data_IF_299698587527
#
_entry.id   IF_299698587527
#
_cell.length_a   1.000
_cell.length_b   1.000
_cell.length_c   1.000
_cell.angle_alpha   90.00
_cell.angle_beta   90.00
_cell.angle_gamma   90.00
#
_symmetry.space_group_name_H-M   'P 1'
#
loop_
_entity.id
_entity.type
_entity.pdbx_description
1 polymer ?
#
# COMPACT_ATOMS: atom_id res chain seq x y z
N UNK A 1 16.07 25.97 25.35
CA UNK A 1 17.18 25.98 25.41
C UNK A 1 17.43 24.42 24.82
N UNK A 2 18.22 24.02 23.83
CA UNK A 2 18.46 23.16 23.21
C UNK A 2 19.86 22.95 23.41
N UNK A 3 20.69 21.57 24.25
CA UNK A 3 21.91 21.35 24.62
C UNK A 3 22.31 20.45 23.48
N UNK A 4 22.63 20.59 22.85
CA UNK A 4 23.16 19.54 21.63
C UNK A 4 24.80 19.45 21.86
N UNK A 5 24.67 17.64 22.43
CA UNK A 5 26.03 16.93 22.70
C UNK A 5 26.65 17.08 21.01
N UNK A 6 27.57 17.99 21.22
CA UNK A 6 28.20 17.54 19.39
C UNK A 6 29.03 16.38 19.77
N UNK A 7 28.85 15.70 18.20
CA UNK A 7 30.32 14.69 17.99
C UNK A 7 31.33 14.99 18.46
N UNK A 8 31.92 15.97 18.07
CA UNK A 8 33.19 16.64 18.41
C UNK A 8 33.88 16.57 19.83
N UNK A 9 32.85 16.46 21.11
CA UNK A 9 32.99 16.45 22.11
C UNK A 9 33.63 14.68 22.27
N UNK A 10 33.31 13.10 21.64
CA UNK A 10 33.52 11.97 21.62
C UNK A 10 34.58 11.71 20.68
N UNK A 11 35.29 12.46 20.06
CA UNK A 11 36.78 12.58 19.79
C UNK A 11 38.01 12.71 20.85
N UNK A 12 37.40 14.10 21.18
CA UNK A 12 38.36 15.11 22.05
C UNK A 12 38.16 14.05 23.29
N UNK A 13 37.14 13.07 23.70
CA UNK A 13 37.14 12.38 24.82
C UNK A 13 38.23 11.57 24.84
N UNK A 14 37.74 10.14 23.71
CA UNK A 14 38.33 9.39 23.04
C UNK A 14 39.94 9.45 23.34
N UNK A 15 40.46 10.55 22.24
CA UNK A 15 41.91 10.97 22.17
C UNK A 15 42.36 11.68 23.70
N UNK A 16 41.83 12.32 24.51
CA UNK A 16 42.15 12.34 25.63
C UNK A 16 42.46 10.96 26.81
N UNK A 17 41.63 10.14 26.82
CA UNK A 17 41.43 8.90 27.98
C UNK A 17 43.07 8.12 26.97
N UNK A 18 43.07 8.05 26.12
CA UNK A 18 44.26 7.55 25.14
C UNK A 18 45.79 7.97 25.43
N UNK A 19 45.38 9.56 25.26
CA UNK A 19 46.81 9.49 25.60
C UNK A 19 47.03 9.57 27.45
N UNK A 20 45.69 9.76 28.41
CA UNK A 20 46.27 9.59 29.79
C UNK A 20 46.22 8.01 30.09
N UNK A 21 46.02 6.67 29.12
CA UNK A 21 46.62 5.62 29.58
C UNK A 21 47.88 5.00 29.24
N UNK A 22 48.40 6.63 28.08
CA UNK A 22 49.35 6.25 27.52
C UNK A 22 51.11 6.91 28.45
N UNK A 23 50.24 7.53 28.90
CA UNK A 23 50.71 8.54 30.20
C UNK A 23 51.18 7.80 31.74
N UNK A 24 50.36 6.52 31.95
CA UNK A 24 50.38 5.73 33.00
C UNK A 24 51.46 4.62 32.28
N UNK A 25 51.88 4.38 31.23
CA UNK A 25 52.59 3.36 30.57
C UNK A 25 54.06 4.06 30.65
N UNK A 26 53.91 5.31 30.88
CA UNK A 26 55.85 5.90 30.87
C UNK A 26 56.29 5.66 32.32
N UNK A 27 57.85 5.59 32.62
CA UNK A 27 58.68 5.50 33.35
C UNK A 27 58.34 6.64 34.25
N UNK A 28 58.30 8.05 34.36
CA UNK A 28 58.22 8.65 34.92
C UNK A 28 57.04 8.93 35.93
N UNK A 29 55.83 8.79 35.69
CA UNK A 29 54.95 8.67 36.00
C UNK A 29 54.58 8.54 38.06
N UNK A 30 55.65 7.86 38.62
CA UNK A 30 55.17 7.56 39.95
C UNK A 30 54.98 8.87 40.87
N UNK A 31 55.32 9.75 41.06
CA UNK A 31 54.89 10.99 41.18
C UNK A 31 53.04 11.61 40.76
N UNK A 32 52.74 11.24 39.62
CA UNK A 32 51.48 11.71 39.23
C UNK A 32 50.33 10.19 39.33
N UNK A 33 50.38 9.44 39.34
CA UNK A 33 49.85 8.55 39.56
C UNK A 33 48.55 8.39 39.83
N UNK A 34 48.32 8.80 41.05
CA UNK A 34 47.13 9.19 42.09
C UNK A 34 46.03 9.66 41.00
N UNK A 35 46.97 11.22 40.42
CA UNK A 35 46.19 12.11 39.93
C UNK A 35 45.63 11.71 38.46
N UNK A 36 46.32 10.91 37.96
CA UNK A 36 46.34 10.15 36.10
C UNK A 36 45.08 9.02 36.95
N UNK A 37 45.26 8.29 37.86
CA UNK A 37 44.04 7.37 37.79
C UNK A 37 42.98 7.92 38.50
N UNK A 38 43.32 9.07 39.07
CA UNK A 38 41.41 10.04 39.11
C UNK A 38 40.73 10.68 37.67
N UNK A 39 42.09 11.25 36.92
CA UNK A 39 41.24 11.86 35.56
C UNK A 39 41.01 10.53 34.71
N UNK A 40 41.00 9.08 34.80
CA UNK A 40 41.23 8.51 34.22
C UNK A 40 39.75 7.83 34.07
N UNK A 41 39.28 7.77 35.85
CA UNK A 41 38.02 8.01 36.12
C UNK A 41 36.75 8.31 36.06
N UNK A 42 37.33 9.61 36.41
CA UNK A 42 36.52 11.51 35.86
C UNK A 42 36.29 10.79 34.31
N UNK A 43 37.03 11.04 33.49
CA UNK A 43 36.84 10.97 32.52
C UNK A 43 36.31 9.77 31.37
N UNK A 44 36.13 8.74 32.10
CA UNK A 44 35.42 7.45 31.74
C UNK A 44 34.14 7.65 32.19
N UNK A 45 33.81 8.16 33.50
CA UNK A 45 32.37 8.34 33.87
C UNK A 45 31.82 9.25 33.17
N UNK A 46 32.33 10.77 32.49
CA UNK A 46 31.86 11.68 31.49
C UNK A 46 31.68 11.19 30.88
N UNK A 47 32.39 10.09 30.08
CA UNK A 47 32.41 9.41 28.25
C UNK A 47 30.74 8.77 28.36
N UNK A 48 30.61 7.84 29.04
CA UNK A 48 29.21 6.74 29.83
C UNK A 48 28.33 8.23 30.44
N UNK A 49 28.38 9.14 30.48
CA UNK A 49 27.38 10.29 31.09
C UNK A 49 26.84 10.32 29.63
N UNK A 50 27.92 11.05 29.37
CA UNK A 50 27.63 11.83 27.51
C UNK A 50 27.34 11.02 27.08
N UNK A 51 27.56 9.77 26.29
CA UNK A 51 26.67 8.67 25.36
C UNK A 51 24.98 8.33 26.24
N UNK A 52 25.16 8.05 27.19
CA UNK A 52 24.00 7.60 28.02
C UNK A 52 22.84 9.29 27.89
N UNK A 53 23.59 10.17 27.80
CA UNK A 53 22.33 11.35 27.75
C UNK A 53 21.85 11.59 26.45
N UNK A 54 23.02 11.39 25.75
CA UNK A 54 22.80 11.51 23.39
C UNK A 54 21.57 10.47 23.70
N UNK A 55 21.69 9.38 23.83
CA UNK A 55 20.74 8.49 23.62
C UNK A 55 19.23 8.94 24.30
N UNK A 56 19.33 9.03 25.49
CA UNK A 56 18.36 9.62 26.19
C UNK A 56 17.52 11.03 26.04
N UNK A 57 18.67 11.80 25.48
CA UNK A 57 18.05 13.10 24.49
C UNK A 57 17.60 12.41 22.94
N UNK A 58 18.08 11.77 22.74
CA UNK A 58 17.36 11.65 21.02
C UNK A 58 15.80 10.85 21.60
N UNK A 59 15.88 10.10 22.34
CA UNK A 59 14.68 9.26 22.34
C UNK A 59 12.95 9.99 22.84
N UNK A 60 14.25 10.98 24.34
CA UNK A 60 13.01 11.73 24.85
C UNK A 60 12.38 12.72 23.55
N UNK A 61 13.11 13.59 22.32
CA UNK A 61 12.92 14.14 21.68
C UNK A 61 11.68 13.52 20.67
N UNK A 62 12.02 12.66 20.60
CA UNK A 62 11.55 11.41 19.97
C UNK A 62 9.58 11.32 20.39
N UNK A 63 9.79 11.39 21.70
CA UNK A 63 8.29 10.80 22.47
C UNK A 63 7.57 12.37 22.95
N UNK A 64 8.58 13.61 22.88
CA UNK A 64 7.89 14.62 22.78
C UNK A 64 7.02 15.40 21.79
N UNK A 65 7.40 15.28 20.91
CA UNK A 65 7.00 15.24 19.42
C UNK A 65 5.10 14.34 19.77
N UNK A 66 4.97 13.40 20.26
CA UNK A 66 4.17 12.36 19.91
C UNK A 66 3.08 13.11 21.11
N UNK A 67 3.54 13.13 22.38
CA UNK A 67 3.11 13.53 23.71
C UNK A 67 2.55 14.79 24.03
N UNK A 68 3.09 15.44 23.44
CA UNK A 68 2.55 17.09 23.17
C UNK A 68 2.03 17.39 21.91
N UNK A 69 2.22 16.81 20.48
CA UNK A 69 1.50 17.10 19.59
C UNK A 69 0.02 16.34 18.94
N UNK A 70 -0.24 14.94 19.97
CA UNK A 70 -1.40 14.43 19.36
C UNK A 70 -2.14 14.03 20.38
N UNK A 71 -3.58 14.16 20.05
CA UNK A 71 -4.86 14.00 21.14
C UNK A 71 -4.67 12.55 21.33
N UNK A 72 -3.77 11.40 21.47
CA UNK A 72 -3.56 10.04 21.67
C UNK A 72 -3.58 9.91 22.93
N UNK A 73 -4.53 9.09 23.35
CA UNK A 73 -5.35 8.59 25.13
C UNK A 73 -4.24 7.77 25.71
N UNK A 74 -3.32 8.05 25.58
CA UNK A 74 -2.18 7.11 26.09
C UNK A 74 -2.19 6.64 27.90
N UNK A 75 -3.17 7.62 28.29
CA UNK A 75 -3.56 7.27 29.84
C UNK A 75 -2.08 7.06 30.84
N UNK A 76 -1.82 6.15 31.08
CA UNK A 76 -0.75 5.63 31.78
C UNK A 76 0.44 5.90 31.00
N UNK A 77 0.92 5.62 30.03
CA UNK A 77 2.21 5.70 29.32
C UNK A 77 2.18 7.79 29.31
N UNK A 78 1.37 8.40 29.31
CA UNK A 78 1.06 9.94 29.25
C UNK A 78 1.87 10.26 30.93
N UNK A 79 1.36 9.74 31.85
CA UNK A 79 1.75 10.01 33.19
C UNK A 79 3.21 9.82 33.50
N UNK A 80 4.18 8.28 33.07
CA UNK A 80 5.28 7.66 32.77
C UNK A 80 6.43 9.11 32.06
N UNK A 81 5.84 9.69 30.87
CA UNK A 81 6.33 10.41 30.18
C UNK A 81 6.44 11.91 30.93
N UNK A 82 5.07 12.30 31.79
CA UNK A 82 5.77 13.60 32.02
C UNK A 82 6.30 13.44 33.37
N UNK A 83 6.63 12.43 34.00
CA UNK A 83 7.67 11.98 35.24
C UNK A 83 8.87 12.17 34.51
N UNK A 84 9.75 11.34 33.40
CA UNK A 84 10.56 11.47 32.25
C UNK A 84 10.71 12.62 32.36
N UNK A 85 9.82 13.47 31.48
CA UNK A 85 10.07 15.00 31.33
C UNK A 85 10.55 15.89 32.27
N UNK A 86 9.55 15.83 33.42
CA UNK A 86 10.41 16.56 34.79
C UNK A 86 11.47 16.44 35.10
N UNK A 87 11.97 14.60 34.98
CA UNK A 87 13.53 14.40 35.61
C UNK A 87 14.45 14.94 34.47
N UNK A 88 14.07 14.91 33.09
CA UNK A 88 14.78 15.29 32.45
C UNK A 88 14.88 16.88 32.27
N UNK A 89 14.28 17.56 32.16
CA UNK A 89 14.06 19.46 32.48
C UNK A 89 14.92 19.60 33.38
N UNK A 90 14.44 19.17 34.72
CA UNK A 90 15.54 19.62 36.03
C UNK A 90 16.83 19.49 35.82
N UNK A 91 17.19 17.83 34.77
CA UNK A 91 18.69 18.11 34.71
C UNK A 91 19.28 19.08 33.74
N UNK A 92 18.40 19.10 32.46
CA UNK A 92 18.77 20.45 31.89
C UNK A 92 19.16 22.03 32.39
N UNK A 93 18.01 22.32 32.81
CA UNK A 93 17.82 23.10 33.59
C UNK A 93 19.37 23.39 34.73
N UNK A 94 19.79 22.82 35.51
CA UNK A 94 20.84 22.89 36.48
C UNK A 94 22.11 22.95 35.50
N UNK A 95 22.01 22.19 34.20
CA UNK A 95 23.31 22.08 33.49
C UNK A 95 23.63 23.57 32.71
N UNK A 96 22.17 23.70 32.44
CA UNK A 96 22.48 25.62 31.32
C UNK A 96 22.89 26.33 32.63
N UNK A 97 22.88 25.77 34.29
CA UNK A 97 23.32 26.54 35.65
C UNK A 97 24.92 26.81 35.41
N UNK A 98 25.49 25.28 35.17
CA UNK A 98 27.06 24.81 35.22
C UNK A 98 27.06 24.36 34.01
N UNK A 99 27.71 25.15 33.12
CA UNK A 99 27.65 24.79 32.05
C UNK A 99 29.44 23.93 31.23
N UNK A 100 29.67 23.95 32.68
CA UNK A 100 30.86 22.89 32.72
C UNK A 100 31.35 21.17 32.68
N UNK A 101 31.39 20.59 31.91
CA UNK A 101 31.29 18.84 31.61
C UNK A 101 31.25 18.12 32.42
N UNK A 102 33.05 18.49 33.06
CA UNK A 102 33.10 17.71 34.61
C UNK A 102 32.09 17.88 35.25
N UNK A 103 31.77 19.34 36.05
CA UNK A 103 30.38 19.25 36.92
C UNK A 103 29.34 18.23 36.95
N UNK A 104 28.70 19.12 35.11
CA UNK A 104 27.48 18.55 34.50
C UNK A 104 27.74 17.11 34.98
N UNK A 105 28.68 15.95 34.42
CA UNK A 105 28.38 14.70 34.56
C UNK A 105 28.89 14.17 35.87
N UNK A 106 29.88 14.86 36.47
CA UNK A 106 30.16 13.97 37.49
C UNK A 106 29.38 14.62 39.12
N UNK A 107 27.87 15.34 38.85
CA UNK A 107 27.18 15.47 39.87
C UNK A 107 27.04 14.28 40.25
N UNK A 108 27.01 13.87 41.83
CA UNK A 108 26.60 13.10 42.45
C UNK A 108 24.82 12.14 41.64
N UNK A 109 25.27 10.80 41.45
CA UNK A 109 24.25 9.86 40.97
C UNK A 109 23.93 10.51 39.71
N UNK A 110 24.22 11.39 39.27
CA UNK A 110 23.15 11.90 37.52
C UNK A 110 23.82 10.57 36.47
N UNK A 111 24.68 9.64 36.53
CA UNK A 111 24.42 8.65 36.06
C UNK A 111 23.04 7.52 35.91
N UNK A 112 22.66 7.27 37.23
CA UNK A 112 21.45 6.62 37.79
C UNK A 112 20.53 7.16 37.54
N UNK A 113 20.35 8.70 37.67
CA UNK A 113 19.18 9.78 37.20
C UNK A 113 18.72 9.42 35.99
N UNK A 114 19.79 9.82 34.81
CA UNK A 114 19.81 9.17 33.13
C UNK A 114 19.33 7.89 32.91
N UNK A 115 20.07 7.07 33.74
CA UNK A 115 19.74 5.55 33.40
C UNK A 115 17.96 5.42 34.09
N UNK A 116 17.65 5.78 34.75
CA UNK A 116 16.34 5.66 35.44
C UNK A 116 15.66 6.29 34.10
N UNK A 117 15.98 7.52 33.81
CA UNK A 117 14.74 8.40 32.34
C UNK A 117 15.17 6.82 31.52
N UNK A 118 15.92 6.58 31.25
CA UNK A 118 16.16 5.71 29.65
C UNK A 118 15.29 4.41 30.15
N UNK A 119 15.10 3.95 31.16
CA UNK A 119 14.50 3.07 31.64
C UNK A 119 13.24 3.40 31.45
N UNK A 120 13.03 4.48 32.12
CA UNK A 120 10.84 4.76 32.04
C UNK A 120 10.75 5.44 30.28
N UNK A 121 11.41 5.96 29.44
CA UNK A 121 11.61 6.15 28.07
C UNK A 121 11.40 4.61 27.27
N UNK A 122 12.25 3.49 27.90
CA UNK A 122 12.41 2.40 26.91
C UNK A 122 10.57 1.45 27.09
N UNK A 123 10.48 1.66 28.64
CA UNK A 123 9.02 0.93 28.78
C UNK A 123 8.05 1.53 28.17
N UNK A 124 7.71 2.94 27.81
CA UNK A 124 7.00 3.72 26.92
C UNK A 124 7.14 3.51 25.56
N UNK A 125 8.22 3.29 25.11
CA UNK A 125 8.88 2.77 23.47
C UNK A 125 8.42 1.47 23.08
N UNK A 126 8.50 0.42 24.08
CA UNK A 126 7.92 -0.47 23.90
C UNK A 126 6.15 -1.00 24.00
N UNK A 127 5.60 0.14 25.11
CA UNK A 127 4.50 -0.03 24.68
C UNK A 127 3.36 0.44 23.58
N UNK A 128 4.35 1.98 22.92
CA UNK A 128 3.86 2.36 21.81
C UNK A 128 4.03 1.70 20.50
N UNK A 129 5.07 0.55 20.51
CA UNK A 129 5.12 -0.31 19.49
C UNK A 129 4.04 -1.33 19.40
N UNK A 130 4.19 -1.95 21.02
CA UNK A 130 2.95 -2.90 21.21
C UNK A 130 1.55 -2.38 20.46
N UNK A 131 0.99 -0.80 20.86
CA UNK A 131 0.19 -0.11 20.30
C UNK A 131 -0.01 -0.17 19.01
N UNK A 132 1.15 0.19 18.35
CA UNK A 132 1.25 0.21 16.44
C UNK A 132 0.99 -0.89 15.99
N UNK A 133 1.26 -1.99 16.54
CA UNK A 133 1.22 -3.44 15.93
C UNK A 133 0.04 -3.95 16.15
N UNK A 134 -0.45 -3.74 17.24
CA UNK A 134 -1.87 -4.21 17.45
C UNK A 134 -2.71 -3.28 16.14
N UNK A 135 -2.58 -1.96 16.00
CA UNK A 135 -2.91 -1.25 14.70
C UNK A 135 -3.07 -1.64 13.48
N UNK A 136 -1.76 -2.27 13.42
CA UNK A 136 -1.57 -2.63 12.35
C UNK A 136 -2.10 -4.41 11.96
N UNK A 137 -2.58 -4.43 12.95
CA UNK A 137 -2.94 -6.09 12.87
C UNK A 137 -5.02 -5.91 12.33
N UNK A 138 -5.05 -4.75 12.88
CA UNK A 138 -6.07 -4.55 12.62
C UNK A 138 -6.26 -3.87 11.04
N UNK A 139 -5.73 -3.62 10.70
CA UNK A 139 -5.56 -3.13 9.16
C UNK A 139 -4.40 -2.66 8.66
N UNK A 140 -3.95 -4.38 7.83
CA UNK A 140 -2.43 -4.99 7.72
C UNK A 140 -1.95 -3.85 6.92
N UNK A 141 -2.44 -2.87 5.70
CA UNK A 141 -1.82 -1.68 4.90
C UNK A 141 -0.86 -1.14 5.32
N UNK A 142 -0.99 -0.48 7.29
CA UNK A 142 -0.80 0.27 7.95
C UNK A 142 1.26 -0.29 8.12
N UNK A 143 1.29 -1.62 7.46
CA UNK A 143 2.61 -1.96 7.54
C UNK A 143 3.06 -1.08 6.46
N UNK A 144 2.89 -0.64 5.45
CA UNK A 144 3.21 0.21 4.35
C UNK A 144 3.75 1.78 4.98
N UNK A 145 3.36 2.04 6.04
CA UNK A 145 3.66 3.42 6.95
C UNK A 145 4.76 3.28 7.90
N UNK A 146 5.45 4.55 8.03
CA UNK A 146 6.43 4.33 8.82
C UNK A 146 5.61 4.72 10.53
N UNK A 147 6.39 4.53 11.42
CA UNK A 147 5.38 4.55 12.80
C UNK A 147 5.09 6.22 13.13
N UNK A 148 6.12 6.42 12.20
CA UNK A 148 5.69 8.36 12.37
C UNK A 148 4.47 8.80 11.84
N UNK A 149 4.47 8.31 10.65
CA UNK A 149 3.37 8.23 9.36
C UNK A 149 1.80 7.73 9.94
N UNK A 150 2.19 6.57 10.66
CA UNK A 150 0.75 6.17 11.27
C UNK A 150 0.48 6.68 12.58
N UNK A 151 1.32 7.33 13.48
CA UNK A 151 0.70 8.08 14.35
C UNK A 151 0.38 9.25 14.42
N UNK A 152 0.90 10.05 13.21
CA UNK A 152 0.26 10.91 12.21
C UNK A 152 -1.02 10.65 11.93
N UNK A 153 -1.59 9.89 10.95
CA UNK A 153 -3.09 9.47 11.22
C UNK A 153 -3.87 9.08 12.19
N UNK A 154 -3.40 8.34 13.23
CA UNK A 154 -4.25 7.90 14.36
C UNK A 154 -4.25 9.21 15.59
N UNK A 155 -3.20 9.97 15.33
CA UNK A 155 -3.49 11.69 15.85
C UNK A 155 -4.58 12.24 15.47
N UNK A 156 -5.22 12.24 14.24
CA UNK A 156 -5.89 13.36 14.03
C UNK A 156 -6.77 12.44 13.76
N UNK A 157 -8.12 13.55 14.13
CA UNK A 157 -9.40 13.14 13.77
C UNK A 157 -10.37 13.27 12.44
N UNK A 158 -9.13 14.12 11.82
CA UNK A 158 -9.97 14.79 10.43
C UNK A 158 -9.40 13.33 9.57
N UNK A 159 -10.47 12.64 9.05
CA UNK A 159 -10.15 11.97 7.77
C UNK A 159 -9.56 12.46 6.34
N UNK A 160 -9.62 13.51 6.58
CA UNK A 160 -8.88 14.00 5.46
C UNK A 160 -6.90 13.91 5.61
N UNK A 161 -6.95 13.63 6.35
CA UNK A 161 -5.29 13.38 6.84
C UNK A 161 -4.43 12.25 6.10
N UNK A 162 -4.83 11.04 5.83
CA UNK A 162 -5.42 10.05 5.35
C UNK A 162 -4.83 9.79 3.92
N UNK A 163 -5.36 11.01 3.00
CA UNK A 163 -5.37 11.34 1.56
C UNK A 163 -3.82 11.13 1.18
N UNK A 164 -2.87 12.23 1.75
CA UNK A 164 -1.51 11.46 1.44
C UNK A 164 -0.76 10.28 1.55
N UNK A 165 -1.52 9.15 2.39
CA UNK A 165 -0.60 8.20 2.61
C UNK A 165 -1.15 7.32 1.34
N UNK A 166 -2.84 7.65 1.31
CA UNK A 166 -3.35 6.27 0.20
C UNK A 166 -2.56 5.82 -0.45
N UNK A 167 -1.60 6.55 -1.30
CA UNK A 167 -0.86 6.18 -2.43
C UNK A 167 0.44 4.86 -2.25
N UNK A 168 0.40 4.87 -1.23
CA UNK A 168 1.23 4.16 0.14
C UNK A 168 0.64 2.75 0.67
N UNK A 169 -0.55 2.70 0.29
CA UNK A 169 -1.56 2.04 1.14
C UNK A 169 -2.40 0.98 -0.09
N UNK A 170 -2.79 1.91 -1.04
CA UNK A 170 -3.20 1.26 -2.16
C UNK A 170 -2.72 1.51 -3.36
N UNK A 171 -2.08 0.24 -4.95
CA UNK A 171 -2.23 0.79 -6.06
C UNK A 171 -3.15 1.35 -6.54
N UNK A 172 -2.47 2.59 -6.91
CA UNK A 172 -2.56 3.77 -8.31
C UNK A 172 -4.15 4.80 -7.95
N UNK A 173 -4.05 4.87 -6.35
CA UNK A 173 -5.47 5.40 -5.85
C UNK A 173 -5.19 6.83 -5.43
N UNK A 174 -5.47 8.04 -5.90
CA UNK A 174 -5.17 9.38 -5.52
C UNK A 174 -5.53 9.86 -4.39
N UNK A 175 -7.39 9.63 -4.28
CA UNK A 175 -8.03 10.32 -3.01
C UNK A 175 -9.39 9.61 -2.83
N UNK A 176 -9.80 9.57 -1.74
CA UNK A 176 -11.09 9.45 -1.11
C UNK A 176 -12.27 10.54 -1.26
N UNK A 177 -13.68 10.28 -2.32
CA UNK A 177 -14.26 11.09 -2.37
C UNK A 177 -15.05 11.31 -0.46
N UNK A 178 -14.68 12.22 0.43
CA UNK A 178 -15.28 12.98 0.99
C UNK A 178 -16.46 13.61 1.24
N UNK A 179 -17.23 13.27 1.71
CA UNK A 179 -19.09 14.28 1.67
C UNK A 179 -19.35 14.27 3.41
N UNK A 180 -19.93 15.48 3.67
CA UNK A 180 -20.46 15.33 4.93
C UNK A 180 -22.32 14.86 4.68
N UNK A 181 -22.52 14.15 6.02
CA UNK A 181 -23.81 13.52 5.79
C UNK A 181 -25.27 14.67 5.17
N UNK A 182 -25.04 15.67 5.45
CA UNK A 182 -26.06 16.74 5.06
C UNK A 182 -25.91 16.38 3.41
N UNK A 183 -24.88 16.75 2.59
CA UNK A 183 -24.75 16.68 1.27
C UNK A 183 -25.23 15.33 0.68
N UNK A 184 -24.83 14.00 1.67
CA UNK A 184 -24.79 12.68 1.19
C UNK A 184 -26.45 12.86 0.79
N UNK A 185 -27.25 13.11 2.28
CA UNK A 185 -28.87 13.17 1.76
C UNK A 185 -28.95 13.89 0.40
N UNK A 186 -29.01 14.92 0.36
CA UNK A 186 -29.48 15.59 -0.46
C UNK A 186 -28.99 15.03 -2.33
N UNK A 187 -27.70 14.28 -2.17
CA UNK A 187 -27.34 13.43 -3.23
C UNK A 187 -27.75 12.02 -3.82
N UNK A 188 -28.49 11.34 -2.66
CA UNK A 188 -29.65 10.39 -2.62
C UNK A 188 -31.15 10.53 -2.92
N UNK A 189 -31.55 11.80 -2.66
CA UNK A 189 -32.69 12.47 -2.97
C UNK A 189 -32.58 12.95 -4.28
N UNK A 190 -31.33 13.43 -5.34
CA UNK A 190 -31.88 13.63 -6.53
C UNK A 190 -31.63 12.19 -7.45
N UNK A 191 -31.56 11.27 -6.50
CA UNK A 191 -31.49 9.58 -7.66
C UNK A 191 -32.73 9.31 -7.37
N UNK A 192 -33.70 9.84 -6.76
CA UNK A 192 -34.99 9.72 -6.55
C UNK A 192 -35.81 10.34 -6.71
N UNK A 193 -36.98 10.51 -7.79
CA UNK A 193 -37.90 12.10 -8.12
C UNK A 193 -38.50 12.11 -7.42
N UNK A 194 -38.28 12.28 -6.18
CA UNK A 194 -39.83 12.26 -5.06
C UNK A 194 -39.59 14.15 -4.26
N UNK A 195 -40.46 14.62 -4.30
CA UNK A 195 -40.36 15.89 -3.58
C UNK A 195 -41.29 15.94 -2.54
N UNK A 196 -40.21 15.82 -1.30
CA UNK A 196 -40.71 15.49 0.40
C UNK A 196 -39.98 16.97 1.05
N UNK A 197 -40.65 16.92 2.05
CA UNK A 197 -40.41 18.60 2.81
C UNK A 197 -39.37 18.44 3.36
N UNK A 198 -38.73 19.97 3.33
CA UNK A 198 -37.56 20.40 4.21
C UNK A 198 -37.70 19.87 5.34
N UNK A 199 -38.03 19.29 6.16
CA UNK A 199 -38.15 19.14 7.67
C UNK A 199 -37.56 17.90 7.96
N UNK A 200 -35.98 17.71 7.87
CA UNK A 200 -35.31 15.95 8.29
C UNK A 200 -34.83 17.21 9.72
N UNK A 201 -35.06 16.61 10.41
CA UNK A 201 -34.65 16.42 12.34
C UNK A 201 -33.44 16.88 12.53
N UNK A 202 -32.74 17.50 13.27
CA UNK A 202 -31.88 18.22 13.70
C UNK A 202 -31.32 17.29 14.95
N UNK A 203 -30.69 16.70 14.96
CA UNK A 203 -29.97 16.25 16.09
C UNK A 203 -28.42 15.31 15.69
N UNK A 204 -27.58 16.08 16.36
CA UNK A 204 -26.00 15.34 16.05
C UNK A 204 -25.48 14.34 14.76
N UNK A 205 -25.89 14.40 13.53
CA UNK A 205 -25.31 14.02 12.97
C UNK A 205 -24.63 14.72 12.17
N UNK A 206 -24.79 15.80 11.83
CA UNK A 206 -24.80 16.78 11.01
C UNK A 206 -22.76 17.20 10.87
N UNK A 207 -22.00 16.70 11.68
CA UNK A 207 -20.48 16.70 11.04
C UNK A 207 -19.70 15.06 10.99
N UNK A 208 -21.02 14.26 10.84
CA UNK A 208 -20.57 13.06 10.36
C UNK A 208 -20.07 13.08 8.67
N UNK A 209 -18.56 12.21 8.67
CA UNK A 209 -18.10 12.74 7.15
C UNK A 209 -17.67 11.18 6.16
N UNK A 210 -18.29 10.79 5.28
CA UNK A 210 -18.62 9.91 4.58
C UNK A 210 -17.60 10.00 3.35
N UNK A 211 -16.82 8.64 3.44
CA UNK A 211 -16.20 8.36 1.80
C UNK A 211 -17.44 7.68 0.98
N UNK A 212 -17.37 8.82 -0.13
CA UNK A 212 -18.55 8.00 -0.88
C UNK A 212 -17.62 7.43 -2.29
N UNK A 213 -16.44 7.70 -2.30
CA UNK A 213 -16.12 7.11 -3.77
C UNK A 213 -14.12 7.20 -3.75
N UNK A 214 -13.70 6.00 -4.55
CA UNK A 214 -12.13 6.29 -4.48
C UNK A 214 -11.80 6.79 -6.09
N UNK A 215 -10.85 7.72 -6.12
CA UNK A 215 -10.66 8.35 -7.47
C UNK A 215 -9.03 7.99 -7.02
N UNK A 216 -8.56 7.98 -8.63
CA UNK A 216 -7.45 6.80 -9.31
C UNK A 216 -6.75 8.04 -9.45
N UNK A 217 -5.77 8.21 -9.93
CA UNK A 217 -4.40 9.15 -10.06
C UNK A 217 -4.66 9.61 -11.49
N UNK A 218 -5.27 8.93 -12.49
CA UNK A 218 -5.95 9.27 -13.61
C UNK A 218 -7.10 10.13 -13.89
N UNK A 219 -7.60 10.48 -12.11
CA UNK A 219 -8.93 11.12 -11.91
C UNK A 219 -10.40 9.94 -12.62
N UNK A 220 -9.93 8.75 -12.18
CA UNK A 220 -11.39 7.92 -12.71
C UNK A 220 -11.90 7.63 -11.25
N UNK A 221 -13.29 8.06 -10.92
CA UNK A 221 -13.76 7.69 -10.04
C UNK A 221 -15.06 6.46 -9.60
N UNK A 222 -14.40 5.62 -9.04
CA UNK A 222 -15.28 4.59 -8.92
C UNK A 222 -16.01 4.46 -7.29
N UNK A 223 -17.64 4.74 -7.53
CA UNK A 223 -18.59 4.94 -6.68
C UNK A 223 -18.71 3.55 -5.75
N UNK A 224 -18.50 4.06 -4.40
CA UNK A 224 -18.97 2.46 -3.46
C UNK A 224 -20.73 2.93 -3.44
N UNK A 225 -21.18 1.32 -3.36
CA UNK A 225 -22.68 1.39 -3.41
C UNK A 225 -23.21 2.00 -2.15
N UNK A 226 -22.33 1.95 -0.76
CA UNK A 226 -22.41 2.35 0.63
C UNK A 226 -21.68 3.17 0.59
N UNK A 227 -21.80 4.32 0.75
CA UNK A 227 -21.03 5.24 1.71
C UNK A 227 -20.84 5.20 2.73
N UNK A 228 -19.27 4.81 3.22
CA UNK A 228 -18.74 4.33 4.48
C UNK A 228 -18.31 5.78 5.38
N UNK A 229 -18.97 5.72 6.84
CA UNK A 229 -18.87 6.32 7.73
C UNK A 229 -17.18 6.65 8.23
N UNK A 230 -16.41 7.29 7.97
CA UNK A 230 -15.27 7.42 8.60
C UNK A 230 -14.92 8.80 9.87
N UNK A 231 -15.99 8.25 10.51
CA UNK A 231 -16.04 8.82 11.94
C UNK A 231 -15.34 7.81 13.19
N UNK A 232 -14.27 8.27 14.19
CA UNK A 232 -14.34 7.39 14.97
C UNK A 232 -12.80 6.53 14.42
N UNK A 233 -12.29 5.32 14.93
CA UNK A 233 -11.18 4.64 14.57
C UNK A 233 -10.41 4.35 13.24
N UNK A 234 -9.52 5.12 12.78
CA UNK A 234 -8.94 4.86 11.67
C UNK A 234 -9.38 3.81 10.60
N UNK A 235 -8.15 2.35 11.64
CA UNK A 235 -8.27 1.29 11.41
C UNK A 235 -9.60 0.27 11.04
N UNK A 236 -10.67 0.94 11.64
CA UNK A 236 -11.77 0.00 11.62
C UNK A 236 -12.81 0.81 10.19
N UNK A 237 -12.87 1.96 9.70
CA UNK A 237 -13.29 2.27 8.78
C UNK A 237 -12.18 2.50 7.50
N UNK A 238 -10.78 2.06 7.61
CA UNK A 238 -10.44 1.83 6.29
C UNK A 238 -10.96 0.97 5.79
N UNK A 239 -10.64 -0.55 7.22
CA UNK A 239 -10.89 -1.39 6.65
C UNK A 239 -12.39 -2.00 6.12
N UNK A 240 -13.36 -1.23 6.62
CA UNK A 240 -14.57 -0.84 6.00
C UNK A 240 -14.75 -0.49 4.34
N UNK A 241 -13.92 0.80 4.20
CA UNK A 241 -13.62 1.05 2.28
C UNK A 241 -12.65 -0.16 1.82
N UNK A 242 -11.93 -0.84 2.48
CA UNK A 242 -11.41 -1.95 1.45
C UNK A 242 -12.48 -3.02 1.21
N UNK A 243 -13.66 -3.46 2.11
CA UNK A 243 -14.41 -4.53 2.10
C UNK A 243 -15.29 -4.06 0.89
N UNK A 244 -15.91 -2.72 1.45
CA UNK A 244 -16.83 -1.38 0.44
C UNK A 244 -16.21 -1.69 -1.06
N UNK A 245 -14.96 -1.39 -1.03
CA UNK A 245 -14.35 -1.15 -2.48
C UNK A 245 -14.21 -2.21 -3.07
N UNK A 246 -13.84 -3.32 -2.78
CA UNK A 246 -14.35 -5.28 -3.67
C UNK A 246 -15.93 -5.29 -3.66
N UNK A 247 -16.51 -4.96 -2.77
CA UNK A 247 -17.66 -5.58 -2.62
C UNK A 247 -18.49 -4.66 -4.18
N UNK A 248 -18.25 -3.14 -4.04
CA UNK A 248 -18.48 -2.00 -4.86
C UNK A 248 -18.66 -2.89 -6.45
N UNK A 249 -17.15 -3.15 -6.28
CA UNK A 249 -16.68 -3.60 -7.97
C UNK A 249 -17.17 -4.95 -8.47
N UNK A 250 -17.46 -5.62 -7.60
CA UNK A 250 -17.70 -6.80 -7.96
C UNK A 250 -19.08 -6.71 -8.39
N UNK A 251 -20.21 -5.72 -7.70
CA UNK A 251 -21.53 -5.83 -8.49
C UNK A 251 -21.19 -4.70 -9.79
N UNK A 252 -20.38 -4.02 -9.95
CA UNK A 252 -20.45 -2.71 -11.04
C UNK A 252 -19.89 -4.37 -11.89
N UNK A 253 -18.77 -5.01 -11.79
CA UNK A 253 -18.17 -6.12 -12.89
C UNK A 253 -19.64 -6.75 -12.71
N UNK A 254 -20.66 -7.64 -12.14
CA UNK A 254 -21.81 -7.70 -12.48
C UNK A 254 -22.73 -7.33 -13.41
N UNK A 255 -23.21 -6.01 -13.12
CA UNK A 255 -23.74 -5.32 -13.47
C UNK A 255 -23.46 -5.33 -15.30
N UNK A 256 -21.81 -4.72 -15.56
CA UNK A 256 -21.47 -4.76 -17.02
C UNK A 256 -21.44 -5.79 -17.52
N UNK A 257 -21.14 -7.67 -16.78
CA UNK A 257 -21.06 -8.41 -17.67
C UNK A 257 -22.98 -8.17 -18.79
N UNK A 258 -23.60 -8.26 -17.56
CA UNK A 258 -25.01 -8.56 -18.10
C UNK A 258 -25.28 -7.69 -19.26
N UNK A 259 -24.99 -6.48 -18.85
CA UNK A 259 -25.46 -5.57 -19.95
C UNK A 259 -24.51 -5.36 -21.20
N UNK A 260 -22.95 -5.94 -21.24
CA UNK A 260 -22.39 -6.30 -22.63
C UNK A 260 -23.05 -6.57 -23.57
N UNK A 261 -24.09 -7.60 -23.95
CA UNK A 261 -24.83 -8.37 -24.58
C UNK A 261 -26.31 -7.85 -24.88
N UNK A 262 -26.44 -7.05 -23.90
CA UNK A 262 -27.69 -6.32 -23.94
C UNK A 262 -28.09 -4.74 -24.51
N UNK A 263 -28.22 -5.05 -25.43
CA UNK A 263 -29.23 -3.88 -26.93
C UNK A 263 -28.14 -2.67 -26.85
N UNK A 264 -26.99 -2.43 -26.66
CA UNK A 264 -25.87 -1.37 -26.82
C UNK A 264 -25.11 -1.82 -27.67
N UNK A 265 -24.25 -0.65 -27.83
CA UNK A 265 -22.75 -0.85 -29.12
C UNK A 265 -21.78 -0.71 -27.83
N UNK A 266 -20.51 -1.69 -28.47
CA UNK A 266 -19.71 -2.05 -27.44
C UNK A 266 -18.99 -0.56 -27.04
N UNK A 267 -18.73 0.32 -27.77
CA UNK A 267 -18.30 1.77 -27.55
C UNK A 267 -19.18 2.37 -26.72
N UNK A 268 -20.41 2.95 -26.46
CA UNK A 268 -21.33 2.97 -25.62
C UNK A 268 -21.31 2.03 -24.46
N UNK A 269 -21.37 0.79 -24.33
CA UNK A 269 -20.83 0.04 -23.03
C UNK A 269 -19.82 0.22 -22.73
N UNK A 270 -18.76 0.68 -23.54
CA UNK A 270 -16.97 0.94 -22.92
C UNK A 270 -17.32 2.23 -22.34
N UNK A 271 -17.85 3.48 -22.24
CA UNK A 271 -18.31 4.70 -22.22
C UNK A 271 -18.80 4.73 -20.28
N UNK A 272 -19.59 3.58 -20.19
CA UNK A 272 -20.75 3.98 -18.98
C UNK A 272 -19.79 3.13 -18.36
N UNK A 273 -19.16 2.22 -17.81
CA UNK A 273 -18.43 1.51 -17.32
C UNK A 273 -16.81 2.18 -17.10
N UNK A 274 -16.25 1.83 -15.87
CA UNK A 274 -14.98 1.95 -15.50
C UNK A 274 -13.63 1.42 -16.19
N UNK A 275 -12.78 1.94 -15.90
CA UNK A 275 -11.59 1.29 -17.21
C UNK A 275 -11.59 -0.41 -16.54
N UNK A 276 -11.13 -1.16 -15.29
CA UNK A 276 -10.89 -1.86 -14.28
C UNK A 276 -11.99 -2.83 -15.17
N UNK A 277 -13.05 -2.25 -15.01
CA UNK A 277 -14.55 -3.18 -14.89
C UNK A 277 -14.48 -4.02 -16.29
N UNK A 278 -13.99 -2.89 -17.46
CA UNK A 278 -14.24 -3.22 -19.17
C UNK A 278 -13.21 -4.34 -19.49
N UNK A 279 -12.17 -3.81 -18.74
CA UNK A 279 -10.87 -4.84 -19.30
C UNK A 279 -11.13 -6.21 -18.60
N UNK A 280 -11.47 -6.78 -17.41
CA UNK A 280 -12.19 -7.88 -16.82
C UNK A 280 -12.84 -8.39 -17.68
N UNK A 281 -14.53 -7.47 -18.11
CA UNK A 281 -14.89 -7.85 -18.58
C UNK A 281 -15.03 -8.51 -20.16
N UNK A 282 -14.04 -7.38 -20.54
CA UNK A 282 -14.18 -7.68 -21.85
C UNK A 282 -12.97 -8.90 -22.34
N UNK A 283 -11.71 -9.82 -21.04
CA UNK A 283 -11.45 -10.89 -21.47
C UNK A 283 -12.34 -11.91 -20.97
N UNK A 284 -13.49 -12.09 -20.26
CA UNK A 284 -14.21 -13.12 -19.92
C UNK A 284 -15.40 -12.85 -20.98
N UNK A 285 -15.83 -11.88 -21.70
CA UNK A 285 -16.71 -12.20 -23.22
C UNK A 285 -15.70 -12.61 -24.10
N UNK A 286 -14.38 -12.51 -24.60
CA UNK A 286 -13.39 -13.34 -25.21
C UNK A 286 -13.38 -14.42 -25.21
N UNK A 287 -13.00 -14.93 -24.08
CA UNK A 287 -12.48 -16.40 -23.88
C UNK A 287 -14.34 -16.81 -23.50
N UNK A 288 -15.61 -16.57 -23.75
CA UNK A 288 -16.89 -17.41 -23.94
C UNK A 288 -16.45 -17.31 -25.48
N UNK A 289 -16.53 -15.95 -26.13
CA UNK A 289 -16.86 -16.45 -27.67
C UNK A 289 -15.21 -17.06 -28.48
N UNK A 290 -14.45 -17.15 -28.01
CA UNK A 290 -13.68 -18.47 -28.43
C UNK A 290 -13.75 -20.16 -28.20
N UNK A 291 -14.64 -20.12 -26.65
CA UNK A 291 -14.95 -21.14 -26.83
C UNK A 291 -16.40 -21.54 -27.48
N UNK A 292 -17.02 -20.84 -27.88
CA UNK A 292 -18.40 -20.88 -28.70
C UNK A 292 -17.75 -21.50 -30.22
N UNK A 293 -17.17 -20.58 -30.71
CA UNK A 293 -16.18 -20.91 -32.00
C UNK A 293 -15.70 -22.58 -32.01
N UNK A 294 -14.88 -22.59 -30.90
CA UNK A 294 -14.63 -24.13 -30.59
C UNK A 294 -16.03 -25.24 -31.13
N UNK A 295 -17.58 -25.05 -29.78
CA UNK A 295 -18.72 -25.93 -29.76
C UNK A 295 -18.81 -25.57 -31.31
N UNK A 296 -18.94 -24.11 -32.31
CA UNK A 296 -19.01 -24.07 -33.55
C UNK A 296 -18.87 -25.08 -34.89
N UNK A 297 -17.47 -25.24 -33.81
CA UNK A 297 -16.40 -26.34 -34.98
C UNK A 297 -16.75 -27.75 -34.85
N UNK A 298 -17.08 -28.19 -33.49
CA UNK A 298 -17.37 -29.57 -32.97
C UNK A 298 -18.52 -29.56 -33.33
N UNK A 299 -19.80 -29.08 -32.79
CA UNK A 299 -20.71 -29.51 -33.21
C UNK A 299 -21.79 -29.15 -33.96
N UNK A 300 -21.57 -27.94 -34.82
CA UNK A 300 -21.95 -27.59 -36.16
C UNK A 300 -21.23 -27.78 -37.22
N UNK A 301 -20.14 -28.35 -37.17
CA UNK A 301 -19.18 -28.64 -38.40
C UNK A 301 -18.39 -27.05 -39.18
N UNK A 302 -18.11 -26.24 -38.37
CA UNK A 302 -18.39 -24.94 -39.10
C UNK A 302 -17.22 -24.42 -39.15
N UNK A 303 -16.24 -25.33 -40.09
CA UNK A 303 -14.65 -25.45 -39.78
C UNK A 303 -14.14 -23.51 -40.17
N UNK A 304 -14.77 -22.89 -41.15
CA UNK A 304 -14.47 -21.70 -41.23
C UNK A 304 -14.81 -20.53 -39.99
N UNK A 305 -15.35 -21.22 -38.77
CA UNK A 305 -15.77 -20.20 -37.66
C UNK A 305 -14.87 -19.69 -37.14
N UNK A 306 -13.66 -19.55 -36.72
CA UNK A 306 -12.75 -18.95 -36.18
C UNK A 306 -12.49 -18.10 -37.28
N UNK A 307 -11.94 -18.55 -37.95
CA UNK A 307 -11.44 -17.41 -39.39
C UNK A 307 -12.28 -16.11 -39.72
N UNK A 308 -14.12 -16.70 -39.41
CA UNK A 308 -14.90 -15.75 -39.61
C UNK A 308 -14.78 -14.72 -38.53
N UNK A 309 -14.42 -15.20 -37.06
CA UNK A 309 -14.70 -14.58 -36.00
C UNK A 309 -13.24 -13.45 -35.62
N UNK A 310 -12.41 -13.85 -36.20
CA UNK A 310 -10.62 -12.91 -36.76
C UNK A 310 -11.31 -11.64 -36.99
N UNK A 311 -11.92 -12.05 -38.49
CA UNK A 311 -12.72 -11.21 -39.26
C UNK A 311 -13.48 -9.76 -38.26
N UNK A 312 -14.32 -10.04 -37.24
CA UNK A 312 -15.11 -9.63 -36.54
C UNK A 312 -14.49 -8.74 -35.36
N UNK A 313 -12.68 -9.61 -35.24
CA UNK A 313 -12.43 -8.87 -33.90
C UNK A 313 -11.99 -7.60 -34.79
N UNK A 314 -10.79 -8.03 -35.97
CA UNK A 314 -10.62 -6.85 -36.82
C UNK A 314 -11.22 -5.40 -36.87
N UNK A 315 -12.79 -5.71 -37.53
CA UNK A 315 -13.43 -4.58 -37.78
C UNK A 315 -13.94 -4.27 -36.37
N UNK A 316 -13.99 -4.57 -35.26
CA UNK A 316 -14.29 -4.12 -33.95
C UNK A 316 -12.78 -3.18 -33.28
N UNK A 317 -11.72 -3.82 -33.41
CA UNK A 317 -10.97 -2.84 -33.39
C UNK A 317 -10.47 -1.77 -34.27
N UNK A 318 -11.14 -1.50 -35.45
CA UNK A 318 -10.94 -0.35 -36.25
C UNK A 318 -11.88 0.58 -36.16
N UNK A 319 -13.06 -0.08 -35.54
CA UNK A 319 -14.12 0.82 -35.20
C UNK A 319 -13.51 1.74 -33.70
N UNK A 320 -13.00 0.97 -32.68
CA UNK A 320 -12.50 1.83 -31.78
C UNK A 320 -11.56 2.97 -32.24
N UNK A 321 -9.75 2.33 -33.01
CA UNK A 321 -9.00 3.24 -33.77
C UNK A 321 -9.99 4.38 -34.51
N UNK A 322 -11.01 3.93 -35.33
CA UNK A 322 -11.64 5.56 -35.77
C UNK A 322 -12.58 6.33 -34.88
N UNK A 323 -12.98 5.85 -33.34
CA UNK A 323 -13.57 6.69 -32.46
C UNK A 323 -12.38 7.27 -31.52
N UNK A 324 -10.94 6.61 -31.90
CA UNK A 324 -9.76 7.51 -31.16
C UNK A 324 -9.51 8.48 -31.95
N UNK A 325 -9.29 8.04 -33.15
CA UNK A 325 -9.09 9.51 -34.34
C UNK A 325 -9.97 10.87 -33.79
N UNK A 326 -11.03 10.72 -33.37
CA UNK A 326 -11.90 11.82 -32.72
C UNK A 326 -11.55 12.40 -31.59
N UNK A 327 -11.51 13.81 -31.36
CA UNK A 327 -11.73 14.13 -30.02
C UNK A 327 -12.01 13.51 -28.77
N UNK A 328 -11.40 12.80 -27.79
CA UNK A 328 -12.29 12.10 -26.71
C UNK A 328 -11.73 12.88 -24.97
N UNK A 329 -12.33 12.83 -24.59
CA UNK A 329 -11.52 12.70 -22.91
C UNK A 329 -10.55 11.91 -22.67
N UNK A 330 -9.87 12.73 -21.73
CA UNK A 330 -8.45 11.43 -21.19
C UNK A 330 -8.77 10.21 -20.67
N UNK A 331 -9.68 10.01 -19.99
CA UNK A 331 -10.10 8.73 -19.85
C UNK A 331 -10.71 8.07 -20.38
N UNK A 332 -11.56 8.32 -21.58
CA UNK A 332 -12.11 7.74 -22.49
C UNK A 332 -10.99 6.56 -23.45
N UNK A 333 -9.89 8.25 -23.91
CA UNK A 333 -9.10 7.37 -24.33
C UNK A 333 -8.02 6.74 -24.09
N UNK A 334 -7.71 6.72 -22.50
CA UNK A 334 -6.94 5.84 -22.11
C UNK A 334 -7.93 4.47 -21.73
N UNK A 335 -9.29 4.56 -21.69
CA UNK A 335 -9.86 3.45 -21.48
C UNK A 335 -9.77 2.50 -23.10
N UNK A 336 -9.82 3.30 -24.32
CA UNK A 336 -10.20 2.48 -25.63
C UNK A 336 -8.31 1.79 -26.01
N UNK A 337 -7.42 3.01 -25.51
CA UNK A 337 -6.49 2.06 -25.95
C UNK A 337 -6.11 0.96 -25.27
N UNK A 338 -6.04 1.09 -23.39
CA UNK A 338 -6.23 0.02 -22.57
C UNK A 338 -6.88 -1.27 -23.12
N UNK A 339 -8.15 -1.09 -23.35
CA UNK A 339 -8.76 -2.50 -24.25
C UNK A 339 -8.02 -2.90 -25.32
N UNK A 340 -7.31 -1.84 -26.39
CA UNK A 340 -7.26 -2.37 -27.84
C UNK A 340 -5.72 -3.00 -27.71
N UNK A 341 -5.06 -3.04 -26.44
CA UNK A 341 -4.30 -3.84 -26.25
C UNK A 341 -4.16 -5.38 -26.01
N UNK A 342 -5.15 -5.51 -24.98
CA UNK A 342 -6.05 -6.52 -24.45
C UNK A 342 -6.39 -6.95 -26.01
N UNK A 343 -7.12 -6.15 -26.75
CA UNK A 343 -7.99 -6.91 -28.07
C UNK A 343 -7.22 -7.33 -29.54
N UNK A 344 -6.02 -6.37 -29.71
CA UNK A 344 -4.83 -7.38 -30.14
C UNK A 344 -4.21 -8.66 -30.07
N UNK A 345 -4.03 -8.40 -28.51
CA UNK A 345 -3.73 -9.71 -28.19
C UNK A 345 -4.38 -11.35 -28.29
N UNK A 346 -5.68 -10.23 -27.93
CA UNK A 346 -6.78 -11.91 -28.26
C UNK A 346 -6.54 -12.15 -29.95
N UNK A 347 -6.55 -11.18 -31.01
CA UNK A 347 -6.80 -11.39 -32.17
C UNK A 347 -5.29 -12.10 -32.08
N UNK A 348 -4.22 -12.19 -31.86
CA UNK A 348 -3.07 -12.78 -32.09
C UNK A 348 -3.02 -14.43 -31.78
N UNK A 349 -3.94 -14.17 -30.04
CA UNK A 349 -3.72 -15.67 -29.91
C UNK A 349 -5.04 -16.54 -30.97
N UNK A 350 -6.22 -16.01 -31.49
CA UNK A 350 -6.95 -16.62 -32.43
C UNK A 350 -6.31 -16.99 -33.70
N UNK A 351 -5.40 -16.00 -34.09
CA UNK A 351 -4.21 -16.08 -35.13
C UNK A 351 -3.50 -17.57 -34.71
N UNK A 352 -2.90 -17.17 -33.97
CA UNK A 352 -1.97 -18.42 -33.65
C UNK A 352 -2.91 -19.80 -33.89
N UNK A 353 -3.80 -19.82 -32.78
CA UNK A 353 -4.96 -21.20 -33.24
C UNK A 353 -5.08 -21.56 -34.35
N UNK A 354 -5.32 -20.91 -35.24
CA UNK A 354 -5.62 -21.05 -36.92
C UNK A 354 -4.82 -21.58 -37.08
N UNK A 355 -3.52 -20.78 -37.29
CA UNK A 355 -2.41 -21.14 -37.94
C UNK A 355 -1.81 -22.71 -37.35
N UNK A 356 -2.21 -23.25 -36.10
CA UNK A 356 -1.23 -24.17 -35.45
C UNK A 356 -2.80 -25.50 -35.67
N UNK A 357 -3.59 -25.20 -35.95
CA UNK A 357 -4.97 -26.16 -36.47
C UNK A 357 -5.84 -26.45 -34.92
N UNK A 358 -5.82 -25.79 -33.89
CA UNK A 358 -5.99 -25.88 -32.81
C UNK A 358 -7.75 -25.91 -32.83
N UNK A 359 -8.40 -26.91 -32.93
CA UNK A 359 -10.01 -27.39 -33.14
C UNK A 359 -10.88 -27.56 -32.01
N UNK A 360 -10.12 -27.58 -30.88
CA UNK A 360 -11.02 -28.20 -29.73
C UNK A 360 -10.41 -27.20 -28.24
N UNK A 361 -10.97 -27.04 -27.24
CA UNK A 361 -10.64 -26.21 -25.95
C UNK A 361 -9.74 -26.71 -25.25
N UNK A 362 -9.67 -28.25 -24.95
CA UNK A 362 -8.47 -28.88 -24.20
C UNK A 362 -7.32 -28.90 -24.79
N UNK A 363 -6.94 -28.33 -26.26
CA UNK A 363 -6.01 -28.34 -26.22
C UNK A 363 -4.88 -27.46 -25.50
N UNK A 364 -3.69 -27.71 -25.13
CA UNK A 364 -2.70 -27.07 -24.18
C UNK A 364 -2.32 -25.46 -25.37
N UNK A 365 -2.47 -25.22 -26.18
CA UNK A 365 -2.49 -24.26 -26.97
C UNK A 365 -3.54 -23.01 -26.25
N UNK A 366 -4.49 -23.50 -26.55
CA UNK A 366 -6.13 -22.71 -25.54
C UNK A 366 -5.90 -22.33 -23.92
N UNK A 367 -5.19 -23.83 -23.63
CA UNK A 367 -5.72 -24.17 -21.83
C UNK A 367 -4.14 -23.23 -21.20
N UNK A 368 -3.20 -22.90 -21.72
CA UNK A 368 -2.29 -21.96 -21.15
C UNK A 368 -2.62 -20.53 -21.38
N UNK A 369 -3.26 -20.01 -21.90
CA UNK A 369 -4.04 -19.05 -21.82
C UNK A 369 -4.73 -18.41 -20.58
N UNK A 370 -4.58 -17.25 -20.37
CA UNK A 370 -5.25 -16.83 -18.95
C UNK A 370 -6.90 -16.43 -19.46
N UNK A 371 -7.60 -17.32 -18.74
CA UNK A 371 -9.16 -17.34 -18.94
C UNK A 371 -9.99 -16.92 -17.89
N UNK A 372 -11.31 -16.11 -18.04
CA UNK A 372 -12.03 -14.77 -17.21
C UNK A 372 -13.07 -16.48 -17.02
N UNK A 373 -13.69 -16.80 -16.41
CA UNK A 373 -15.02 -17.22 -15.96
C UNK A 373 -15.83 -16.75 -15.05
N UNK A 374 -17.34 -16.21 -15.52
CA UNK A 374 -18.17 -15.71 -14.51
C UNK A 374 -19.20 -17.24 -13.87
N UNK A 375 -18.68 -17.53 -12.97
CA UNK A 375 -19.81 -18.96 -12.04
C UNK A 375 -20.86 -17.82 -11.72
N UNK A 376 -22.13 -18.11 -12.03
CA UNK A 376 -23.60 -17.93 -11.55
C UNK A 376 -23.68 -18.20 -10.31
N UNK A 377 -23.31 -19.61 -9.73
CA UNK A 377 -23.63 -20.25 -8.63
C UNK A 377 -22.85 -19.11 -7.33
N UNK A 378 -21.48 -19.32 -7.69
CA UNK A 378 -20.77 -18.54 -6.62
C UNK A 378 -21.18 -16.99 -6.70
N UNK A 379 -21.71 -16.12 -7.75
CA UNK A 379 -21.82 -15.16 -8.20
C UNK A 379 -20.34 -14.30 -8.05
N UNK A 380 -19.32 -14.62 -9.07
CA UNK A 380 -18.03 -14.65 -8.95
C UNK A 380 -17.53 -14.77 -10.06
N UNK A 381 -16.72 -13.80 -10.29
CA UNK A 381 -15.58 -13.58 -11.50
C UNK A 381 -14.33 -14.98 -11.23
N UNK A 382 -13.88 -15.71 -11.86
CA UNK A 382 -12.88 -16.79 -11.55
C UNK A 382 -11.92 -16.72 -12.67
N UNK A 383 -10.71 -16.65 -12.64
CA UNK A 383 -9.30 -17.04 -13.72
C UNK A 383 -8.85 -18.26 -13.56
N UNK A 384 -9.22 -18.92 -14.78
CA UNK A 384 -8.55 -20.13 -15.08
C UNK A 384 -7.29 -20.03 -16.16
N UNK A 385 -5.87 -20.60 -15.64
CA UNK A 385 -4.74 -21.02 -16.83
C UNK A 385 -4.30 -22.55 -16.04
N UNK A 386 -4.17 -23.31 -17.42
CA UNK A 386 -4.05 -24.65 -16.92
C UNK A 386 -4.75 -25.11 -16.00
N UNK A 387 -4.48 -25.92 -14.66
CA UNK A 387 -5.11 -26.30 -14.13
C UNK A 387 -5.01 -25.71 -12.46
N UNK A 388 -4.51 -24.15 -12.79
CA UNK A 388 -4.92 -23.02 -11.94
C UNK A 388 -6.41 -22.52 -11.87
N UNK A 389 -6.67 -22.61 -11.04
CA UNK A 389 -8.64 -21.68 -10.72
C UNK A 389 -7.96 -20.36 -9.47
N UNK A 390 -8.52 -18.85 -9.74
CA UNK A 390 -8.41 -18.49 -9.02
C UNK A 390 -9.36 -17.11 -9.16
N UNK A 391 -9.96 -16.85 -7.77
CA UNK A 391 -10.33 -15.89 -7.19
C UNK A 391 -10.32 -14.31 -8.17
N UNK A 392 -10.88 -13.54 -8.81
CA UNK A 392 -10.52 -11.96 -9.14
C UNK A 392 -10.72 -11.27 -7.79
N UNK A 393 -9.86 -10.47 -7.86
CA UNK A 393 -9.35 -9.53 -6.14
C UNK A 393 -10.27 -8.53 -6.25
N UNK A 394 -10.55 -8.22 -7.13
CA UNK A 394 -11.81 -6.57 -7.50
C UNK A 394 -10.70 -5.70 -6.52
N UNK A 395 -9.44 -5.49 -5.99
CA UNK A 395 -8.71 -4.57 -5.59
C UNK A 395 -9.13 -3.28 -7.20
N UNK A 396 -9.51 -2.34 -6.46
CA UNK A 396 -9.42 -0.93 -7.35
C UNK A 396 -8.40 -0.01 -7.49
N UNK A 397 -7.94 -0.15 -8.59
CA UNK A 397 -6.43 0.35 -8.97
C UNK A 397 -6.95 1.39 -10.46
N UNK A 398 -7.92 1.72 -10.72
CA UNK A 398 -8.36 2.59 -11.97
C UNK A 398 -7.64 2.07 -12.85
N UNK A 399 -7.10 3.70 -13.73
CA UNK A 399 -6.68 3.40 -14.86
C UNK A 399 -5.75 3.07 -15.36
N UNK A 400 -4.97 2.16 -14.78
CA UNK A 400 -3.33 2.30 -14.38
C UNK A 400 -2.88 1.34 -15.80
N UNK A 401 -2.60 2.18 -17.06
CA UNK A 401 -1.97 1.23 -18.37
C UNK A 401 -1.85 -0.47 -18.20
N UNK A 402 -1.95 -0.87 -19.33
CA UNK A 402 -1.57 -2.56 -19.66
C UNK A 402 -0.38 -2.70 -20.14
N UNK A 403 0.24 -3.69 -20.27
CA UNK A 403 1.80 -4.10 -21.04
C UNK A 403 1.00 -4.73 -21.92
N UNK A 404 2.00 -4.32 -22.91
CA UNK A 404 1.79 -5.35 -24.47
C UNK A 404 2.20 -6.68 -24.38
N UNK A 405 1.16 -7.48 -24.42
CA UNK A 405 1.08 -9.06 -23.64
C UNK A 405 1.77 -9.78 -25.05
N UNK A 406 2.71 -10.02 -25.01
CA UNK A 406 4.07 -11.17 -26.19
C UNK A 406 4.14 -12.01 -25.58
N UNK A 407 4.45 -13.22 -26.44
CA UNK A 407 4.71 -15.12 -25.52
C UNK A 407 5.59 -15.39 -24.85
N UNK A 408 6.41 -13.86 -24.66
CA UNK A 408 7.18 -14.06 -23.47
C UNK A 408 6.33 -13.84 -22.16
N UNK A 409 5.62 -12.62 -22.14
CA UNK A 409 4.81 -12.64 -21.13
C UNK A 409 3.72 -13.41 -20.87
N UNK A 410 3.08 -14.27 -21.40
CA UNK A 410 2.64 -15.31 -21.61
C UNK A 410 2.79 -16.37 -20.45
N UNK A 411 4.71 -16.57 -21.05
CA UNK A 411 4.80 -17.53 -20.50
C UNK A 411 5.36 -17.19 -18.62
N UNK A 412 5.52 -16.05 -18.77
CA UNK A 412 5.84 -15.50 -17.29
C UNK A 412 4.65 -16.05 -16.85
N UNK A 413 3.33 -15.30 -17.12
CA UNK A 413 2.08 -15.52 -16.23
C UNK A 413 1.64 -16.92 -15.83
N UNK A 414 2.22 -17.55 -17.20
CA UNK A 414 2.04 -19.53 -16.80
C UNK A 414 2.56 -20.14 -16.06
N UNK A 415 3.62 -19.52 -16.06
CA UNK A 415 4.85 -19.73 -14.96
C UNK A 415 4.28 -19.35 -13.58
N UNK A 416 4.24 -18.34 -13.41
CA UNK A 416 3.44 -17.54 -11.75
C UNK A 416 2.68 -18.30 -11.94
N UNK A 417 1.45 -18.15 -12.43
CA UNK A 417 0.23 -18.76 -11.84
C UNK A 417 -0.03 -20.56 -11.57
N UNK A 418 1.16 -21.24 -12.24
CA UNK A 418 0.83 -22.72 -12.26
C UNK A 418 1.76 -22.63 -10.72
N UNK A 419 2.79 -21.89 -10.41
CA UNK A 419 3.69 -21.71 -8.70
C UNK A 419 2.85 -21.30 -7.67
N UNK A 420 1.57 -20.36 -8.05
CA UNK A 420 0.46 -19.87 -7.14
C UNK A 420 -0.74 -21.01 -7.23
N UNK A 421 -0.59 -21.88 -8.21
CA UNK A 421 -1.45 -23.00 -7.82
C UNK A 421 -1.09 -24.33 -7.06
N UNK A 422 0.21 -24.36 -6.33
CA UNK A 422 0.92 -24.86 -5.91
C UNK A 422 0.95 -24.18 -4.65
N UNK A 423 0.45 -23.61 -4.38
CA UNK A 423 1.12 -22.40 -2.97
C UNK A 423 2.69 -22.22 -2.79
N UNK A 424 3.28 -22.12 -4.11
CA UNK A 424 4.38 -21.87 -4.32
C UNK A 424 4.94 -20.27 -4.85
N UNK A 425 5.88 -19.90 -4.61
CA UNK A 425 6.84 -18.85 -4.85
C UNK A 425 7.31 -18.81 -6.37
N UNK A 426 7.11 -17.78 -7.11
CA UNK A 426 7.92 -17.82 -8.16
C UNK A 426 8.65 -17.04 -8.13
N UNK A 427 10.41 -17.38 -8.89
CA UNK A 427 11.63 -16.59 -8.95
C UNK A 427 11.93 -16.47 -10.69
N UNK A 428 11.77 -15.21 -11.31
CA UNK A 428 11.90 -15.10 -12.73
C UNK A 428 12.97 -14.78 -12.34
N UNK A 429 14.22 -15.41 -13.19
CA UNK A 429 15.51 -15.35 -13.54
C UNK A 429 15.94 -14.66 -14.51
N UNK A 430 16.54 -13.42 -14.70
CA UNK A 430 16.72 -12.86 -16.32
C UNK A 430 17.54 -11.75 -16.38
N UNK A 431 18.07 -11.21 -17.37
CA UNK A 431 18.92 -9.56 -17.34
C UNK A 431 17.98 -8.62 -17.05
N UNK A 432 18.41 -7.68 -16.20
CA UNK A 432 17.85 -6.49 -15.88
C UNK A 432 16.97 -5.52 -17.20
N UNK A 433 16.34 -5.03 -17.07
CA UNK A 433 15.43 -4.41 -17.43
C UNK A 433 14.45 -5.06 -19.17
N UNK A 434 14.57 -6.82 -18.71
CA UNK A 434 13.64 -7.49 -19.11
C UNK A 434 12.47 -7.50 -19.17
N UNK A 435 11.68 -6.40 -18.49
CA UNK A 435 10.07 -6.69 -18.45
C UNK A 435 9.66 -7.76 -16.91
N UNK A 436 10.45 -8.24 -16.52
CA UNK A 436 9.83 -9.55 -15.08
C UNK A 436 9.32 -8.88 -14.26
N UNK A 437 9.77 -7.87 -13.56
CA UNK A 437 8.79 -6.85 -12.38
C UNK A 437 7.55 -6.27 -13.01
N UNK A 438 7.29 -5.75 -14.52
CA UNK A 438 6.37 -5.37 -14.70
C UNK A 438 5.11 -6.20 -15.83
N UNK A 439 6.05 -7.36 -16.19
CA UNK A 439 5.29 -8.50 -16.11
C UNK A 439 4.22 -9.01 -14.53
N UNK A 440 5.06 -9.09 -13.67
CA UNK A 440 4.26 -9.52 -12.19
C UNK A 440 3.05 -8.39 -12.10
N UNK A 441 3.55 -7.16 -12.30
CA UNK A 441 2.50 -6.38 -12.33
C UNK A 441 1.71 -6.56 -12.67
N UNK A 442 1.51 -6.58 -13.77
CA UNK A 442 0.21 -6.41 -15.06
C UNK A 442 -0.18 -8.06 -14.80
N UNK A 443 0.43 -9.03 -14.14
CA UNK A 443 -0.74 -9.92 -14.11
C UNK A 443 -1.41 -9.80 -12.87
N UNK A 444 -0.58 -9.14 -11.56
CA UNK A 444 -1.46 -8.69 -10.76
C UNK A 444 -2.90 -7.89 -10.91
N UNK A 445 -2.72 -7.09 -11.53
CA UNK A 445 -3.23 -6.14 -12.38
C UNK A 445 -4.51 -6.32 -12.48
N UNK A 446 -4.69 -7.98 -13.80
CA UNK A 446 -5.13 -8.54 -14.77
C UNK A 446 -5.97 -9.49 -13.61
N UNK A 447 -5.56 -10.05 -12.53
CA UNK A 447 -5.93 -10.42 -11.84
C UNK A 447 -7.26 -9.86 -10.00
N UNK A 448 -6.87 -8.45 -10.70
CA UNK A 448 -7.08 -7.86 -9.90
C UNK A 448 -6.97 -7.94 -8.27
N UNK A 449 -5.72 -7.90 -8.44
CA UNK A 449 -4.98 -8.17 -6.90
C UNK A 449 -4.03 -7.07 -6.75
N UNK A 450 -3.70 -6.70 -5.18
CA UNK A 450 -2.32 -5.54 -4.91
C UNK A 450 -1.09 -6.29 -5.38
N UNK A 451 -0.65 -5.45 -6.40
CA UNK A 451 0.84 -5.91 -5.57
C UNK A 451 1.76 -4.91 -5.47
N UNK A 452 2.53 -5.60 -4.40
CA UNK A 452 3.59 -4.21 -3.88
C UNK A 452 5.11 -4.81 -4.16
N UNK A 453 5.86 -3.83 -4.53
CA UNK A 453 7.25 -4.00 -4.82
C UNK A 453 7.80 -3.25 -3.95
N UNK A 454 9.09 -4.27 -3.36
CA UNK A 454 9.94 -3.60 -2.67
C UNK A 454 11.56 -3.65 -3.39
N UNK A 455 12.14 -3.10 -3.86
CA UNK A 455 13.68 -3.11 -4.31
C UNK A 455 14.36 -3.47 -3.06
N UNK A 456 15.02 -4.74 -2.82
CA UNK A 456 16.03 -5.19 -1.57
C UNK A 456 17.25 -4.97 -2.28
N UNK A 457 17.63 -3.53 -1.50
CA UNK A 457 19.07 -2.55 -1.18
C UNK A 457 19.86 -3.35 -0.22
N UNK A 458 21.12 -2.90 0.06
CA UNK A 458 22.32 -3.46 0.61
C UNK A 458 21.85 -2.88 2.38
N UNK A 459 20.61 -2.00 2.24
CA UNK A 459 20.47 -1.16 3.77
C UNK A 459 18.95 -1.39 4.12
N UNK A 460 18.01 -2.82 3.93
CA UNK A 460 17.27 -3.05 4.16
C UNK A 460 17.36 -4.28 4.92
N UNK A 461 17.17 -4.29 6.54
CA UNK A 461 17.11 -4.81 7.52
C UNK A 461 16.09 -6.35 6.97
N UNK A 462 16.35 -7.71 7.52
CA UNK A 462 15.42 -8.80 7.71
C UNK A 462 14.01 -8.47 8.23
N UNK A 463 13.88 -7.75 8.77
CA UNK A 463 12.32 -7.03 9.40
C UNK A 463 11.61 -6.62 8.57
N UNK A 464 12.26 -5.95 7.61
CA UNK A 464 10.81 -5.42 6.47
C UNK A 464 10.28 -7.17 5.44
N UNK A 465 10.72 -7.76 5.50
CA UNK A 465 10.77 -9.41 4.75
C UNK A 465 9.82 -10.56 5.57
N UNK A 466 9.97 -10.66 6.89
CA UNK A 466 9.11 -11.05 7.45
C UNK A 466 7.35 -11.07 7.65
N UNK A 467 7.40 -9.48 7.42
CA UNK A 467 5.93 -8.74 7.15
C UNK A 467 4.71 -9.16 6.04
N UNK A 468 5.26 -10.03 5.02
CA UNK A 468 4.27 -10.04 3.73
C UNK A 468 4.18 -11.66 3.54
N UNK A 469 4.83 -12.65 4.51
CA UNK A 469 4.93 -13.94 4.42
C UNK A 469 3.56 -14.23 4.59
N UNK A 470 2.47 -13.39 5.31
CA UNK A 470 1.33 -13.84 6.34
C UNK A 470 0.34 -13.15 5.84
N UNK A 471 -0.16 -13.72 4.41
CA UNK A 471 -1.31 -13.08 4.05
C UNK A 471 -2.27 -14.30 2.87
N UNK A 472 -2.06 -15.41 3.04
CA UNK A 472 -2.96 -16.29 2.50
C UNK A 472 -4.15 -16.63 2.99
#
# INVERSE_FOLDING_TARGET
MRFQVHKHYHHTLGTNIEQERGIVTSRFVGIYLLQVEQWIRILSLISDVIKLWAIVQQKWMYLENIFIGSNLQFGEDAKRFDTADKLYRKIMFETSRNSLVKDACTHPGRYDELKSILNLIEKIQKSLNEYLNTKRQLFPRFYFLSDDELLSIIGSLNPNHIQEYLQKMFDNIASLNFIHYNKLLISKEKQQNEQIDEQIHLNNQENSIYAKAMISLEKEEMNFLNPIECNGKVEIWMSNIEKEMKYSNRLLTKEAIFYYRFKQNRLEWMRKYIGMVILAVNQLWSTWEIEDQFDKIIKHNQRSAMKTYVKQLNSQIEEIVIEMRKFLKPNEYNKFETVLTIDVHTRDTVDILIRDGINEPHDFSWQCQLRFYWLSKENNLFLQQCNGKFEYGYEYMGLNGRLVITPLTDRIYLTVTQALSMFLGCAPAGPAGTGKTESIKDLAKAMGLLCVVTNCGEGKIFFSIHWFSFHH
#
